data_IF_255614571429
#
_entry.id   IF_255614571429
#
_cell.length_a   1.000
_cell.length_b   1.000
_cell.length_c   1.000
_cell.angle_alpha   90.00
_cell.angle_beta   90.00
_cell.angle_gamma   90.00
#
_symmetry.space_group_name_H-M   'P 1'
#
loop_
_entity.id
_entity.type
_entity.pdbx_description
1 polymer ?
#
# COMPACT_ATOMS: atom_id res chain seq x y z
N UNK A 1 16.66 -2.69 7.14
CA UNK A 1 17.14 -1.46 5.98
C UNK A 1 17.37 -0.52 6.37
N UNK A 2 18.51 0.28 6.25
CA UNK A 2 19.45 1.51 6.65
C UNK A 2 19.80 2.38 5.66
N UNK A 3 19.46 3.82 5.57
CA UNK A 3 20.15 4.49 4.66
C UNK A 3 20.75 5.62 5.19
N UNK A 4 21.53 5.50 4.61
CA UNK A 4 23.04 6.97 5.36
C UNK A 4 22.93 7.90 4.23
N UNK A 5 22.42 9.34 4.97
CA UNK A 5 22.05 10.39 4.14
C UNK A 5 22.85 11.19 4.94
N UNK A 6 23.60 12.01 4.17
CA UNK A 6 24.65 13.08 4.57
C UNK A 6 23.86 14.34 3.94
N UNK A 7 24.33 15.58 4.25
CA UNK A 7 23.46 17.22 4.36
C UNK A 7 22.94 17.19 2.88
N UNK A 8 23.94 16.71 1.12
CA UNK A 8 23.63 16.50 0.14
C UNK A 8 23.88 15.06 -0.67
N UNK A 9 24.46 14.41 0.14
CA UNK A 9 24.00 12.89 -0.74
C UNK A 9 24.09 11.67 -0.29
N UNK A 10 23.31 10.25 -0.86
CA UNK A 10 23.35 9.27 -0.23
C UNK A 10 24.80 9.08 0.22
N UNK A 11 25.05 8.13 1.64
CA UNK A 11 26.53 7.76 1.58
C UNK A 11 26.31 6.25 1.47
N UNK A 12 25.59 5.49 1.89
CA UNK A 12 24.83 4.21 2.02
C UNK A 12 23.79 4.10 2.12
N UNK A 13 23.35 2.78 1.60
CA UNK A 13 22.20 1.98 1.65
C UNK A 13 22.69 0.13 2.37
N UNK A 14 22.08 0.27 3.42
CA UNK A 14 22.04 -1.63 3.40
C UNK A 14 20.71 -2.06 3.95
N UNK A 15 20.27 -3.28 3.02
CA UNK A 15 19.07 -4.14 2.80
C UNK A 15 19.58 -5.29 3.19
N UNK A 16 18.75 -6.27 4.42
CA UNK A 16 18.88 -7.74 4.47
C UNK A 16 17.99 -8.52 3.47
N UNK A 17 17.61 -8.01 2.54
CA UNK A 17 17.22 -8.87 1.59
C UNK A 17 18.33 -9.23 0.49
N UNK A 18 18.13 -10.82 -0.19
CA UNK A 18 19.17 -11.28 -1.10
C UNK A 18 19.86 -10.50 -1.61
N UNK A 19 19.11 -9.48 -2.79
CA UNK A 19 19.24 -8.68 -3.52
C UNK A 19 20.62 -7.68 -2.82
N UNK A 20 19.90 -7.58 -1.86
CA UNK A 20 20.49 -6.27 -0.85
C UNK A 20 22.03 -6.53 -0.15
N UNK A 21 22.11 -8.00 0.02
CA UNK A 21 23.17 -8.21 0.68
C UNK A 21 24.58 -8.08 0.04
N UNK A 22 23.60 -8.88 -1.61
CA UNK A 22 24.64 -8.77 -2.77
C UNK A 22 25.06 -7.28 -3.31
N UNK A 23 24.64 -6.05 -2.89
CA UNK A 23 24.30 -4.71 -3.75
C UNK A 23 23.32 -3.99 -3.33
N UNK A 24 22.78 -3.58 -4.18
CA UNK A 24 21.52 -2.87 -4.87
C UNK A 24 20.61 -3.35 -4.73
N UNK A 25 19.02 -2.76 -4.11
CA UNK A 25 17.78 -4.05 -4.68
C UNK A 25 16.86 -2.96 -4.58
N UNK A 26 15.87 -3.38 -5.15
CA UNK A 26 14.66 -2.14 -5.31
C UNK A 26 13.53 -1.36 -4.11
N UNK A 27 14.34 -2.00 -3.36
CA UNK A 27 13.50 -2.07 -1.93
C UNK A 27 14.50 -0.65 -1.45
N UNK A 28 15.56 -0.82 -1.69
CA UNK A 28 16.89 0.53 -0.96
C UNK A 28 16.15 2.08 -2.16
N UNK A 29 15.72 1.55 -3.42
CA UNK A 29 15.16 2.53 -4.30
C UNK A 29 13.85 3.02 -4.24
N UNK A 30 12.96 1.95 -3.59
CA UNK A 30 11.58 2.06 -3.52
C UNK A 30 11.65 2.88 -1.91
N UNK A 31 12.46 3.05 -1.46
CA UNK A 31 11.97 3.67 -0.08
C UNK A 31 12.51 5.28 -0.38
N UNK A 32 13.81 5.28 -0.94
CA UNK A 32 14.34 7.05 -1.33
C UNK A 32 13.48 7.54 -2.56
N UNK A 33 12.89 6.93 -2.99
CA UNK A 33 11.59 7.32 -4.15
C UNK A 33 10.90 8.02 -3.07
N UNK A 34 10.48 7.05 -1.93
CA UNK A 34 9.06 7.30 -1.33
C UNK A 34 9.62 8.51 -0.22
N UNK A 35 10.95 8.83 0.39
CA UNK A 35 11.14 9.73 1.12
C UNK A 35 11.39 11.21 0.18
N UNK A 36 11.90 10.96 -1.11
CA UNK A 36 11.78 12.26 -2.01
C UNK A 36 10.57 12.73 -2.03
N UNK A 37 9.52 11.80 -2.25
CA UNK A 37 8.22 12.28 -2.44
C UNK A 37 7.87 12.71 -1.20
N UNK A 38 8.21 12.48 -0.16
CA UNK A 38 7.66 13.00 1.27
C UNK A 38 8.06 14.41 1.06
N UNK A 39 9.53 14.66 1.10
CA UNK A 39 10.05 16.11 0.96
C UNK A 39 9.20 16.84 -0.31
N UNK A 40 8.96 16.50 -1.07
CA UNK A 40 7.85 17.24 -1.92
C UNK A 40 6.98 17.49 -1.54
N UNK A 41 6.51 16.69 -0.93
CA UNK A 41 5.11 17.20 -0.42
C UNK A 41 4.63 18.21 0.77
N UNK A 42 6.82 18.59 1.20
CA UNK A 42 6.58 19.32 2.72
C UNK A 42 6.08 18.73 4.15
N UNK A 43 6.51 17.26 4.04
CA UNK A 43 6.17 16.90 5.00
C UNK A 43 7.38 16.83 5.98
N UNK A 44 7.35 16.83 7.41
CA UNK A 44 8.55 16.83 8.12
C UNK A 44 8.92 15.78 8.97
N UNK A 45 7.88 15.04 9.01
CA UNK A 45 7.97 13.18 8.99
C UNK A 45 7.13 12.64 8.56
N UNK A 46 7.52 10.96 8.67
CA UNK A 46 7.09 10.04 7.79
C UNK A 46 5.64 9.86 8.58
N UNK A 47 4.57 9.69 8.02
CA UNK A 47 3.54 9.34 8.21
C UNK A 47 3.44 8.08 9.28
N UNK A 48 2.99 8.00 10.61
CA UNK A 48 3.21 7.10 11.51
C UNK A 48 1.73 5.81 10.94
N UNK A 49 1.34 6.23 10.10
CA UNK A 49 0.30 5.14 9.69
C UNK A 49 1.00 4.05 9.53
N UNK A 50 0.32 2.97 10.19
CA UNK A 50 0.66 1.66 10.12
C UNK A 50 0.67 1.11 8.58
N UNK A 51 1.46 0.48 7.86
CA UNK A 51 1.22 -0.08 6.71
C UNK A 51 0.01 -1.06 6.68
N UNK A 52 -0.86 -1.15 5.31
CA UNK A 52 -1.76 -2.00 5.81
C UNK A 52 -1.71 -3.30 6.25
N UNK A 53 -0.32 -3.72 5.96
CA UNK A 53 0.37 -5.21 6.45
C UNK A 53 0.54 -5.56 7.77
N UNK A 54 0.76 -4.43 8.69
CA UNK A 54 1.29 -4.38 9.62
C UNK A 54 0.05 -4.29 10.79
N UNK A 55 -1.46 -4.08 10.05
CA UNK A 55 -2.40 -4.33 10.62
C UNK A 55 -2.96 -6.03 11.03
N UNK A 56 -3.40 -6.29 11.88
CA UNK A 56 -3.70 -7.90 11.74
C UNK A 56 -5.08 -8.00 10.55
N UNK A 57 -4.39 -9.22 9.91
CA UNK A 57 -5.45 -9.79 9.08
C UNK A 57 -6.99 -9.19 9.49
N UNK A 58 -7.71 -8.96 8.70
CA UNK A 58 -9.24 -8.43 9.12
C UNK A 58 -10.25 -8.98 8.37
N UNK A 59 -9.73 -9.78 7.02
CA UNK A 59 -10.93 -10.41 6.47
C UNK A 59 -11.83 -11.86 7.55
N UNK A 60 -11.17 -12.50 8.30
CA UNK A 60 -12.15 -13.09 9.25
C UNK A 60 -12.74 -12.10 10.25
N UNK A 61 -12.64 -10.82 10.59
CA UNK A 61 -13.03 -10.09 11.15
C UNK A 61 -14.97 -9.83 10.16
N UNK A 62 -15.89 -10.73 10.94
CA UNK A 62 -17.26 -10.53 10.80
C UNK A 62 -17.35 -8.90 10.54
N UNK A 63 -17.98 -8.17 8.79
CA UNK A 63 -18.52 -7.04 8.26
C UNK A 63 -19.54 -6.55 8.91
N UNK A 64 -19.44 -6.82 10.47
CA UNK A 64 -20.76 -5.79 11.16
C UNK A 64 -22.39 -7.33 10.84
N UNK A 65 -22.71 -6.81 11.47
CA UNK A 65 -24.47 -7.36 11.41
C UNK A 65 -24.86 -6.95 9.63
N UNK A 66 -24.12 -6.95 9.03
CA UNK A 66 -24.98 -6.34 7.73
C UNK A 66 -24.97 -8.05 6.63
N UNK A 67 -24.11 -8.67 7.47
CA UNK A 67 -24.29 -10.18 6.41
C UNK A 67 -24.83 -10.84 7.30
N UNK A 68 -26.35 -11.31 6.91
CA UNK A 68 -26.84 -12.65 7.69
C UNK A 68 -26.54 -13.85 7.40
N UNK A 69 -26.19 -15.02 7.86
CA UNK A 69 -25.96 -16.44 7.74
C UNK A 69 -26.60 -16.49 6.82
N UNK A 70 -26.78 -17.47 5.88
CA UNK A 70 -27.63 -18.15 5.29
C UNK A 70 -26.80 -19.55 4.58
N UNK A 71 -28.09 -20.86 4.76
CA UNK A 71 -27.22 -21.73 4.47
C UNK A 71 -26.99 -21.89 3.09
N UNK A 72 -25.61 -22.69 2.31
CA UNK A 72 -25.12 -22.94 1.68
C UNK A 72 -25.85 -23.16 0.20
N UNK A 73 -27.26 -24.41 0.74
CA UNK A 73 -28.38 -24.13 -0.44
C UNK A 73 -29.27 -23.56 -0.76
N UNK A 74 -29.56 -21.97 0.31
CA UNK A 74 -29.77 -20.94 -0.52
C UNK A 74 -29.08 -20.04 -1.03
N UNK A 75 -27.90 -20.45 -1.27
CA UNK A 75 -26.61 -19.30 -1.77
C UNK A 75 -27.00 -19.56 -3.64
N UNK A 76 -27.15 -18.31 -4.22
CA UNK A 76 -27.67 -17.84 -5.29
C UNK A 76 -26.35 -17.75 -6.28
N UNK A 77 -25.81 -18.60 -6.96
CA UNK A 77 -24.11 -18.33 -7.93
C UNK A 77 -24.91 -17.57 -9.30
N UNK A 78 -25.09 -16.54 -9.43
CA UNK A 78 -25.09 -15.59 -10.56
C UNK A 78 -23.61 -15.26 -10.95
N UNK A 79 -23.34 -15.80 -12.88
CA UNK A 79 -22.31 -15.12 -13.51
C UNK A 79 -22.35 -13.48 -13.26
N UNK A 80 -21.26 -12.70 -12.99
CA UNK A 80 -21.42 -11.37 -12.98
C UNK A 80 -21.93 -11.20 -14.33
N UNK A 81 -22.96 -10.27 -14.10
CA UNK A 81 -23.39 -9.41 -15.56
C UNK A 81 -22.22 -8.32 -15.79
N UNK A 82 -21.57 -8.86 -17.25
CA UNK A 82 -20.82 -8.09 -17.93
C UNK A 82 -21.50 -6.78 -18.27
N UNK A 83 -21.69 -6.25 -17.39
CA UNK A 83 -22.02 -4.12 -17.42
C UNK A 83 -20.47 -4.01 -18.35
N UNK A 84 -20.70 -3.10 -19.41
CA UNK A 84 -19.88 -2.93 -19.82
C UNK A 84 -19.29 -1.62 -18.92
N UNK A 85 -18.01 -1.85 -18.12
CA UNK A 85 -17.29 -1.47 -16.99
C UNK A 85 -17.03 -0.01 -18.03
N UNK A 86 -18.17 1.05 -17.41
CA UNK A 86 -17.41 2.34 -17.57
C UNK A 86 -16.18 2.38 -17.67
N UNK A 87 -15.44 2.27 -18.32
CA UNK A 87 -13.97 3.21 -18.03
C UNK A 87 -14.07 4.29 -18.00
N UNK A 88 -14.12 4.46 -16.73
CA UNK A 88 -13.87 5.80 -15.65
C UNK A 88 -12.44 5.68 -16.53
N UNK A 89 -12.59 7.22 -17.47
CA UNK A 89 -11.34 7.39 -17.65
C UNK A 89 -10.06 7.65 -16.66
N UNK A 90 -9.00 7.14 -17.02
CA UNK A 90 -7.77 7.34 -15.95
C UNK A 90 -8.02 8.82 -15.97
N UNK A 91 -8.87 10.30 -15.07
CA UNK A 91 -8.38 11.33 -14.72
C UNK A 91 -8.22 10.73 -13.20
N UNK A 92 -6.58 10.99 -13.14
CA UNK A 92 -6.32 11.08 -11.68
C UNK A 92 -7.21 11.47 -10.75
N UNK A 93 -8.29 10.79 -10.17
CA UNK A 93 -8.97 11.81 -9.09
C UNK A 93 -7.74 10.84 -8.09
N UNK A 94 -7.32 11.82 -7.48
CA UNK A 94 -6.28 11.48 -5.88
C UNK A 94 -7.96 11.35 -5.15
N UNK A 95 -7.22 10.16 -4.05
CA UNK A 95 -7.96 10.03 -2.98
C UNK A 95 -8.74 11.30 -2.24
N UNK A 96 -9.73 11.84 -1.79
CA UNK A 96 -9.61 12.70 -1.13
C UNK A 96 -9.52 12.08 0.38
N UNK A 97 -8.03 12.46 1.16
CA UNK A 97 -7.43 12.12 2.20
C UNK A 97 -8.91 12.86 3.32
N UNK A 98 -9.55 11.67 4.37
CA UNK A 98 -10.23 12.44 4.68
C UNK A 98 -9.43 13.03 5.70
N UNK A 99 -9.70 14.48 6.44
CA UNK A 99 -9.47 15.35 7.43
C UNK A 99 -9.67 14.79 8.78
#
# INVERSE_FOLDING_TARGET
MTITITTSSITESHCSCKAGVSGTCSHSIGMLYTLIHYKNLGMTEVPSALACTSMPQQWHKPRGSKISPEPLSAMVFSKPKQTPRKKRPIHSIMPKMWY
#
